data_IF_948754503023
#
_entry.id   IF_948754503023
#
_cell.length_a   1.000
_cell.length_b   1.000
_cell.length_c   1.000
_cell.angle_alpha   90.00
_cell.angle_beta   90.00
_cell.angle_gamma   90.00
#
_symmetry.space_group_name_H-M   'P 1'
#
loop_
_entity.id
_entity.type
_entity.pdbx_description
1 polymer ?
#
# COMPACT_ATOMS: atom_id res chain seq x y z
N UNK A 1 18.78 -9.72 -4.83
CA UNK A 1 18.09 -9.51 -5.25
C UNK A 1 17.82 -8.13 -5.44
N UNK A 2 17.09 -7.10 -6.06
CA UNK A 2 16.90 -5.85 -5.93
C UNK A 2 15.43 -5.60 -6.20
N UNK A 3 14.97 -4.76 -5.00
CA UNK A 3 13.64 -4.73 -3.96
C UNK A 3 13.58 -3.48 -4.46
N UNK A 4 11.99 -2.62 -5.40
CA UNK A 4 11.55 -1.58 -5.67
C UNK A 4 10.57 -1.51 -4.37
N UNK A 5 10.31 -0.71 -3.86
CA UNK A 5 9.24 -0.64 -2.62
C UNK A 5 8.46 0.96 -3.12
N UNK A 6 6.73 0.43 -2.63
CA UNK A 6 5.79 1.50 -2.53
C UNK A 6 4.47 1.58 -1.84
N UNK A 7 4.76 2.18 -1.40
CA UNK A 7 2.74 2.06 -1.13
C UNK A 7 1.79 3.02 -1.59
N UNK A 8 1.13 2.09 -1.99
CA UNK A 8 -0.70 2.22 -2.34
C UNK A 8 -1.43 2.61 -1.45
N UNK A 9 -2.94 3.32 -1.16
CA UNK A 9 -3.56 3.64 -0.58
C UNK A 9 -4.83 3.73 -1.81
N UNK A 10 -5.77 2.60 -1.67
CA UNK A 10 -7.22 2.30 -2.36
C UNK A 10 -8.07 2.52 -1.83
N UNK A 11 -8.91 3.59 -2.96
CA UNK A 11 -9.95 4.07 -1.77
C UNK A 11 -11.25 3.11 -2.11
N UNK A 12 -11.46 2.51 -0.81
CA UNK A 12 -13.12 1.71 -0.59
C UNK A 12 -14.01 1.90 -0.97
N UNK A 13 -14.24 3.41 -1.64
CA UNK A 13 -15.51 4.29 -2.40
C UNK A 13 -15.03 4.22 -3.62
N UNK A 14 -16.53 4.49 -3.89
CA UNK A 14 -16.85 4.56 -6.05
C UNK A 14 -16.37 6.13 -6.22
N UNK A 15 -15.91 6.63 -7.00
CA UNK A 15 -15.69 8.11 -8.07
C UNK A 15 -16.81 8.07 -8.13
N UNK A 16 -17.90 9.34 -7.79
CA UNK A 16 -18.96 10.06 -8.17
C UNK A 16 -18.54 10.44 -9.44
N UNK A 17 -18.73 9.93 -10.72
CA UNK A 17 -18.82 10.71 -12.12
C UNK A 17 -20.14 10.88 -12.63
N UNK A 18 -20.06 11.61 -13.72
CA UNK A 18 -20.94 12.10 -14.63
C UNK A 18 -21.52 10.88 -14.80
N UNK A 19 -23.30 10.74 -14.76
CA UNK A 19 -24.28 9.72 -14.51
C UNK A 19 -25.16 10.18 -15.96
N UNK A 20 -25.76 9.81 -16.58
CA UNK A 20 -26.98 10.21 -17.43
C UNK A 20 -28.36 9.69 -16.59
N UNK A 21 -28.97 11.00 -16.72
CA UNK A 21 -30.24 11.02 -15.97
C UNK A 21 -31.82 11.31 -16.77
N UNK A 22 -33.04 11.44 -16.56
CA UNK A 22 -34.25 12.19 -17.11
C UNK A 22 -33.98 13.81 -17.04
N UNK A 23 -34.21 14.56 -18.00
CA UNK A 23 -34.13 16.34 -18.27
C UNK A 23 -35.54 16.05 -16.70
N UNK A 24 -34.70 17.06 -15.70
CA UNK A 24 -35.89 17.28 -14.59
C UNK A 24 -35.59 16.23 -13.66
N UNK A 25 -35.11 14.72 -13.29
CA UNK A 25 -34.47 14.11 -12.82
C UNK A 25 -33.15 14.10 -12.28
N UNK A 26 -32.72 14.40 -11.12
CA UNK A 26 -31.48 14.65 -10.72
C UNK A 26 -31.13 13.25 -9.85
N UNK A 27 -30.41 12.35 -9.88
CA UNK A 27 -29.51 11.23 -9.86
C UNK A 27 -29.36 11.43 -8.47
N UNK A 28 -29.83 10.64 -7.08
CA UNK A 28 -29.56 10.56 -6.08
C UNK A 28 -28.18 9.60 -5.97
N UNK A 29 -27.19 9.47 -5.55
CA UNK A 29 -26.10 8.44 -5.20
C UNK A 29 -26.09 8.32 -4.27
N UNK A 30 -26.21 7.42 -3.61
CA UNK A 30 -26.04 6.90 -2.19
C UNK A 30 -24.80 6.70 -1.99
N UNK A 31 -24.31 7.53 -1.30
CA UNK A 31 -22.61 7.42 -0.71
C UNK A 31 -22.74 6.62 0.63
N UNK A 32 -21.62 5.80 1.37
CA UNK A 32 -21.83 5.54 2.34
C UNK A 32 -21.26 6.35 3.19
N UNK A 33 -20.29 7.06 3.29
CA UNK A 33 -20.23 8.57 3.85
C UNK A 33 -18.69 7.81 4.93
N UNK A 34 -18.14 6.40 3.95
CA UNK A 34 -17.22 6.28 5.13
C UNK A 34 -15.71 5.86 3.82
N UNK A 35 -15.07 7.31 4.13
CA UNK A 35 -13.88 7.36 3.76
C UNK A 35 -12.47 6.54 4.13
N UNK A 36 -13.00 5.00 4.00
CA UNK A 36 -11.82 4.23 4.41
C UNK A 36 -11.34 3.60 3.27
N UNK A 37 -9.81 4.10 3.33
CA UNK A 37 -8.62 3.68 2.39
C UNK A 37 -7.42 2.35 2.64
N UNK A 38 -7.90 1.51 2.03
CA UNK A 38 -7.13 -0.22 1.91
C UNK A 38 -5.76 0.43 1.75
N UNK A 39 -4.25 0.46 3.05
CA UNK A 39 -3.64 0.53 2.22
C UNK A 39 -2.80 -0.79 2.14
N UNK A 40 -1.29 -0.54 1.43
CA UNK A 40 -1.03 -1.98 0.85
C UNK A 40 0.50 -1.33 0.81
N UNK A 41 1.40 -1.86 1.39
CA UNK A 41 2.87 -1.87 0.83
C UNK A 41 3.39 -2.98 -0.26
N UNK A 42 3.96 -2.74 -0.87
CA UNK A 42 4.04 -3.34 -2.10
C UNK A 42 6.01 -3.42 -2.52
N UNK A 43 6.59 -4.84 -2.48
CA UNK A 43 8.01 -4.64 -3.02
C UNK A 43 8.15 -5.46 -4.40
N UNK A 44 8.75 -5.02 -5.21
CA UNK A 44 8.52 -5.64 -6.76
C UNK A 44 9.96 -6.08 -6.92
N UNK A 45 10.74 -7.37 -7.09
CA UNK A 45 12.34 -7.37 -7.47
C UNK A 45 12.26 -7.11 -9.15
N UNK A 46 13.26 -6.45 -9.54
CA UNK A 46 13.51 -5.79 -10.49
C UNK A 46 14.03 -7.02 -11.66
N UNK A 47 14.70 -7.94 -10.92
CA UNK A 47 14.96 -9.38 -11.91
C UNK A 47 14.05 -9.78 -11.92
N UNK A 48 13.27 -10.55 -11.02
CA UNK A 48 12.64 -11.66 -11.28
C UNK A 48 10.93 -11.70 -11.23
N UNK A 49 10.79 -10.40 -11.23
CA UNK A 49 9.20 -9.87 -11.45
C UNK A 49 8.61 -10.35 -10.36
N UNK A 50 9.19 -10.96 -9.26
CA UNK A 50 8.67 -11.52 -7.99
C UNK A 50 8.03 -10.16 -7.06
N UNK A 51 6.55 -10.08 -6.90
CA UNK A 51 5.48 -9.05 -6.20
C UNK A 51 5.57 -9.54 -4.52
N UNK A 52 5.72 -9.00 -3.71
CA UNK A 52 5.51 -8.80 -2.30
C UNK A 52 4.58 -7.86 -1.80
N UNK A 53 3.25 -8.11 -1.57
CA UNK A 53 2.89 -7.24 -0.89
C UNK A 53 2.09 -7.39 0.43
N UNK A 54 2.20 -6.91 1.53
CA UNK A 54 0.78 -6.52 2.33
C UNK A 54 -0.27 -5.41 2.78
N UNK A 55 -1.33 -5.95 2.90
CA UNK A 55 -2.43 -4.96 3.20
C UNK A 55 -2.82 -4.50 4.36
N UNK A 56 -2.74 -3.40 4.58
CA UNK A 56 -2.98 -3.10 5.96
C UNK A 56 -4.41 -2.23 6.48
N UNK A 57 -5.11 -2.41 7.11
CA UNK A 57 -6.57 -1.29 7.45
C UNK A 57 -6.23 -0.33 8.28
N UNK A 58 -5.20 -0.57 9.49
CA UNK A 58 -4.56 1.47 9.58
C UNK A 58 -3.76 1.96 9.10
N UNK A 59 -3.04 3.18 10.08
CA UNK A 59 -2.31 4.01 9.62
C UNK A 59 -0.77 3.17 9.11
N UNK A 60 -0.13 3.80 7.89
CA UNK A 60 1.49 3.31 8.11
C UNK A 60 2.13 3.97 8.93
N UNK A 61 2.83 2.95 9.44
CA UNK A 61 4.03 3.34 10.95
C UNK A 61 4.93 2.18 10.64
N UNK A 62 5.99 3.18 11.44
CA UNK A 62 7.55 1.58 11.11
C UNK A 62 7.36 0.12 11.54
N UNK A 63 5.94 0.11 12.64
CA UNK A 63 6.33 -1.64 13.20
C UNK A 63 5.48 -2.38 11.81
N UNK A 64 4.32 -1.85 11.42
CA UNK A 64 3.53 -2.41 10.25
C UNK A 64 4.38 -2.30 8.88
N UNK A 65 5.85 -1.38 8.71
CA UNK A 65 6.80 -1.82 7.87
C UNK A 65 7.86 -2.58 7.96
N UNK A 66 8.49 -2.92 9.17
CA UNK A 66 8.74 -3.57 9.83
C UNK A 66 8.22 -4.98 9.86
N UNK A 67 7.42 -5.68 10.27
CA UNK A 67 6.24 -6.45 10.41
C UNK A 67 6.52 -7.14 8.60
N UNK A 68 6.01 -6.37 7.82
CA UNK A 68 6.26 -6.50 6.29
C UNK A 68 7.50 -7.27 5.89
N UNK A 69 8.20 -6.51 6.26
CA UNK A 69 10.11 -6.79 5.67
C UNK A 69 10.27 -7.92 6.42
N UNK A 70 10.04 -8.48 7.50
CA UNK A 70 10.67 -9.74 7.85
C UNK A 70 9.90 -11.07 7.44
N UNK A 71 8.43 -10.75 6.73
CA UNK A 71 7.66 -11.98 5.81
C UNK A 71 8.30 -11.51 4.33
N UNK A 72 9.07 -10.75 3.91
CA UNK A 72 9.35 -10.64 2.67
C UNK A 72 10.97 -11.27 2.94
N UNK A 73 12.02 -11.25 4.00
CA UNK A 73 13.14 -11.50 4.27
C UNK A 73 12.77 -13.21 4.87
N UNK A 74 11.60 -14.05 5.67
CA UNK A 74 11.57 -15.45 5.91
C UNK A 74 11.25 -15.95 4.31
N UNK A 75 10.75 -15.17 3.50
CA UNK A 75 10.18 -16.12 1.85
C UNK A 75 11.54 -15.81 0.71
N UNK A 76 12.86 -14.68 1.25
CA UNK A 76 14.00 -15.12 0.99
C UNK A 76 15.39 -15.38 1.80
N UNK A 77 15.97 -16.35 1.07
CA UNK A 77 17.37 -16.37 1.39
C UNK A 77 19.05 -15.79 0.86
N UNK A 78 18.77 -14.65 -0.08
CA UNK A 78 19.54 -14.00 -0.55
C UNK A 78 19.70 -12.69 -0.05
N UNK A 79 20.62 -11.75 -0.05
CA UNK A 79 21.28 -10.23 0.18
C UNK A 79 19.89 -9.81 -0.60
N UNK A 80 19.34 -8.61 -0.02
CA UNK A 80 18.48 -7.69 -0.48
C UNK A 80 18.98 -6.47 -0.62
N UNK A 81 18.54 -5.77 -1.63
CA UNK A 81 18.46 -4.08 -2.14
C UNK A 81 17.37 -4.00 -2.08
N UNK A 82 17.11 -2.83 -1.05
CA UNK A 82 15.87 -2.50 -1.30
C UNK A 82 15.98 -0.57 -1.42
N UNK A 83 15.30 -0.80 -2.20
CA UNK A 83 15.34 0.88 -3.31
C UNK A 83 13.81 1.29 -2.54
N UNK A 84 13.21 2.12 -1.84
CA UNK A 84 12.11 3.37 -1.20
C UNK A 84 12.41 4.42 -1.00
N UNK A 85 11.21 5.74 -1.07
CA UNK A 85 11.13 6.93 -1.15
C UNK A 85 11.80 7.33 0.19
N UNK A 86 12.49 8.33 0.69
CA UNK A 86 12.52 8.94 1.59
C UNK A 86 11.94 9.24 2.73
N UNK A 87 10.69 8.64 3.25
CA UNK A 87 9.76 8.90 3.94
C UNK A 87 9.95 8.59 5.24
N UNK A 88 9.62 9.10 6.18
CA UNK A 88 10.41 9.39 7.79
C UNK A 88 10.01 8.09 8.46
N UNK A 89 9.24 7.00 8.33
CA UNK A 89 9.46 6.28 8.53
C UNK A 89 10.05 4.77 8.26
N UNK A 90 10.44 4.92 6.78
CA UNK A 90 11.73 4.49 6.55
C UNK A 90 12.76 4.55 7.28
N UNK A 91 13.28 6.02 7.74
CA UNK A 91 14.73 5.98 8.77
C UNK A 91 14.69 6.03 9.68
N UNK A 92 13.36 4.91 10.61
CA UNK A 92 13.21 4.98 12.13
C UNK A 92 14.02 4.33 12.56
N UNK A 93 14.88 4.91 13.63
CA UNK A 93 16.14 4.34 14.69
C UNK A 93 15.89 3.28 15.04
N UNK A 94 14.39 3.01 15.06
CA UNK A 94 14.09 1.40 16.03
C UNK A 94 13.58 0.55 14.95
N UNK A 95 14.47 0.62 13.59
CA UNK A 95 14.44 -0.20 12.69
C UNK A 95 16.13 -1.27 12.51
N UNK A 96 15.29 -2.47 13.52
CA UNK A 96 15.88 -3.50 14.36
C UNK A 96 15.62 -4.72 13.50
N UNK A 97 15.92 -5.17 12.02
CA UNK A 97 15.72 -6.39 11.84
C UNK A 97 15.63 -7.07 12.99
N UNK A 98 15.04 -8.09 13.05
CA UNK A 98 15.58 -9.45 13.62
C UNK A 98 16.16 -10.27 13.00
#
# INVERSE_FOLDING_TARGET
MILFGDEASFAQWGSLSYTWARKGQQPTVKTSGLRKGYKIFGLIDYLSGAFFYKGHTGKFNAESYQAFLTEVLTQTQQHLILIQDGARYHTSIYFVIP
#
